data_IF_165610214024
#
_entry.id   IF_165610214024
#
_cell.length_a   1.000
_cell.length_b   1.000
_cell.length_c   1.000
_cell.angle_alpha   90.00
_cell.angle_beta   90.00
_cell.angle_gamma   90.00
#
_symmetry.space_group_name_H-M   'P 1'
#
loop_
_entity.id
_entity.type
_entity.pdbx_description
1 polymer ?
#
# COMPACT_ATOMS: atom_id res chain seq x y z
N UNK A 1 -0.04 3.24 -1.48
CA UNK A 1 1.02 3.41 -1.73
C UNK A 1 1.14 5.11 -1.54
N UNK A 2 2.68 5.27 -1.72
CA UNK A 2 2.63 7.08 -2.05
C UNK A 2 4.27 7.57 -2.19
N UNK A 3 4.11 8.43 -3.00
CA UNK A 3 5.94 8.63 -2.93
C UNK A 3 6.14 10.22 -2.81
N UNK A 4 6.96 10.43 -0.94
CA UNK A 4 6.97 11.61 -0.16
C UNK A 4 8.09 11.56 -0.38
N UNK A 5 8.36 13.32 -0.05
CA UNK A 5 9.60 13.92 -0.54
C UNK A 5 10.04 14.75 0.63
N UNK A 6 11.24 15.19 0.69
CA UNK A 6 11.81 16.21 2.12
C UNK A 6 10.95 17.35 1.72
N UNK A 7 10.75 18.59 3.03
CA UNK A 7 10.93 19.52 2.86
C UNK A 7 11.20 20.50 1.61
N UNK A 8 12.42 20.80 1.34
CA UNK A 8 12.91 20.92 0.35
C UNK A 8 12.20 20.49 -1.35
N UNK A 9 11.51 19.19 -1.33
CA UNK A 9 11.10 18.65 -2.38
C UNK A 9 12.05 17.46 -2.85
N UNK A 10 13.28 17.38 -2.51
CA UNK A 10 14.31 16.50 -2.75
C UNK A 10 14.13 14.98 -1.96
N UNK A 11 15.28 14.10 -2.67
CA UNK A 11 15.07 13.12 -1.93
C UNK A 11 13.60 12.26 -2.31
N UNK A 12 13.03 11.96 -3.42
CA UNK A 12 11.50 10.75 -3.43
C UNK A 12 12.05 9.36 -3.14
N UNK A 13 11.12 9.36 -1.75
CA UNK A 13 11.17 8.08 -1.37
C UNK A 13 9.48 7.32 -1.48
N UNK A 14 9.54 6.28 -1.60
CA UNK A 14 8.46 5.05 -2.15
C UNK A 14 8.20 4.66 -0.23
N UNK A 15 6.97 5.22 -0.15
CA UNK A 15 6.35 4.50 1.36
C UNK A 15 5.28 4.04 1.01
N UNK A 16 4.78 2.98 1.86
CA UNK A 16 3.54 2.03 1.74
C UNK A 16 3.31 2.28 3.50
N UNK A 17 1.57 2.54 3.86
CA UNK A 17 1.56 2.69 4.68
C UNK A 17 0.96 1.36 5.44
N UNK A 18 1.31 -0.13 5.71
CA UNK A 18 0.36 -1.19 5.31
C UNK A 18 -0.66 -0.92 6.40
N UNK A 19 -1.41 -0.52 7.41
CA UNK A 19 -2.13 -0.53 8.33
C UNK A 19 -3.42 0.22 7.31
N UNK A 20 -3.14 0.85 6.30
CA UNK A 20 -4.25 1.88 5.62
C UNK A 20 -4.43 0.59 4.38
N UNK A 21 -3.86 -0.56 4.31
CA UNK A 21 -4.79 -1.47 3.23
C UNK A 21 -5.99 -2.00 3.15
N UNK A 22 -6.59 -1.83 2.28
CA UNK A 22 -8.15 -2.46 2.16
C UNK A 22 -8.10 -4.21 1.52
N UNK A 23 -7.16 -4.32 1.35
CA UNK A 23 -6.76 -6.04 0.77
C UNK A 23 -7.19 -6.00 -1.03
N UNK A 24 -7.42 -5.35 -1.59
CA UNK A 24 -8.20 -5.17 -2.77
C UNK A 24 -7.30 -5.33 -3.85
N UNK A 25 -5.71 -5.72 -3.55
CA UNK A 25 -4.76 -6.60 -4.54
C UNK A 25 -4.62 -5.32 -5.88
N UNK A 26 -5.10 -4.52 -5.74
CA UNK A 26 -4.55 -3.57 -6.98
C UNK A 26 -3.21 -2.88 -6.97
N UNK A 27 -2.81 -2.37 -5.83
CA UNK A 27 -1.15 -2.14 -6.11
C UNK A 27 0.27 -3.38 -6.43
N UNK A 28 -0.43 -4.67 -6.55
CA UNK A 28 0.00 -6.35 -7.01
C UNK A 28 0.12 -6.14 -8.65
N UNK A 29 -1.16 -5.91 -9.15
CA UNK A 29 -2.10 -6.08 -10.07
C UNK A 29 -1.79 -5.11 -11.74
N UNK A 30 -1.81 -3.78 -10.58
CA UNK A 30 -1.59 -2.46 -11.68
C UNK A 30 -0.63 -1.55 -11.25
N UNK A 31 0.69 -2.12 -10.55
CA UNK A 31 1.90 -1.18 -10.39
C UNK A 31 2.77 -1.17 -11.98
N UNK A 32 2.52 -0.16 -12.54
CA UNK A 32 3.41 -0.44 -13.93
C UNK A 32 5.05 -0.99 -14.24
N UNK A 33 5.94 -0.57 -12.86
CA UNK A 33 7.26 -1.52 -12.16
C UNK A 33 7.15 -3.49 -11.91
N UNK A 34 5.76 -3.43 -11.84
CA UNK A 34 5.54 -4.66 -11.02
C UNK A 34 6.62 -4.92 -9.52
N UNK A 35 6.71 -3.45 -9.22
CA UNK A 35 7.73 -3.77 -8.10
C UNK A 35 6.88 -4.32 -6.43
N UNK A 36 5.76 -4.10 -6.49
CA UNK A 36 5.38 -4.46 -5.63
C UNK A 36 4.80 -6.35 -5.28
N UNK A 37 5.02 -6.87 -4.30
CA UNK A 37 4.32 -7.83 -4.01
C UNK A 37 3.54 -8.23 -2.95
N UNK A 38 2.38 -8.22 -3.14
CA UNK A 38 0.98 -8.19 -2.19
C UNK A 38 1.34 -9.62 -1.63
N UNK A 39 1.15 -10.22 0.58
CA UNK A 39 1.15 -10.77 0.59
C UNK A 39 0.05 -11.10 1.99
N UNK A 40 -0.22 -11.45 2.65
CA UNK A 40 -1.61 -11.72 3.41
C UNK A 40 -1.01 -11.53 4.33
N UNK A 41 -1.38 -10.05 5.28
CA UNK A 41 -0.95 -10.01 6.84
C UNK A 41 -1.37 -10.74 8.23
N UNK A 42 -1.17 -10.30 8.97
CA UNK A 42 -1.18 -11.60 9.86
C UNK A 42 -3.07 -12.15 10.60
N UNK A 43 -3.26 -12.76 11.16
CA UNK A 43 -4.79 -13.05 10.82
C UNK A 43 -5.37 -12.07 11.54
N UNK A 44 -6.93 -11.54 11.20
CA UNK A 44 -7.20 -10.65 11.92
C UNK A 44 -6.89 -9.17 11.63
N UNK A 45 -5.97 -9.11 10.62
CA UNK A 45 -5.57 -7.60 10.09
C UNK A 45 -6.67 -7.19 8.74
N UNK A 46 -6.85 -6.03 8.28
CA UNK A 46 -7.13 -5.78 7.56
C UNK A 46 -8.85 -4.95 7.78
N UNK A 47 -9.66 -4.60 6.28
CA UNK A 47 -10.78 -4.12 6.43
C UNK A 47 -11.79 -4.94 7.31
N UNK A 48 -12.50 -4.55 8.01
CA UNK A 48 -13.70 -5.04 8.29
C UNK A 48 -15.15 -4.39 7.96
N UNK A 49 -16.03 -5.05 6.68
CA UNK A 49 -17.08 -4.98 6.43
C UNK A 49 -18.39 -5.37 7.22
N UNK A 50 -19.04 -4.65 8.09
CA UNK A 50 -20.26 -5.55 8.88
C UNK A 50 -21.23 -5.23 7.95
N UNK A 51 -21.23 -4.55 6.76
CA UNK A 51 -22.81 -4.15 5.76
C UNK A 51 -22.54 -3.96 4.31
N UNK A 52 -21.36 -4.77 4.06
CA UNK A 52 -20.90 -4.91 2.81
C UNK A 52 -20.95 -6.19 1.93
#
# INVERSE_FOLDING_TARGET
YEVVRDEDGSNPRFQINAQNCVHCKTCDIKDPSQNINWTVPEGGGGPNYPNM
#
